data_IF_968659716552
#
_entry.id   IF_968659716552
#
_cell.length_a   1.000
_cell.length_b   1.000
_cell.length_c   1.000
_cell.angle_alpha   90.00
_cell.angle_beta   90.00
_cell.angle_gamma   90.00
#
_symmetry.space_group_name_H-M   'P 1'
#
loop_
_entity.id
_entity.type
_entity.pdbx_description
1 polymer ?
#
# COMPACT_ATOMS: atom_id res chain seq x y z
N UNK A 1 10.74 7.21 8.04
CA UNK A 1 11.50 6.31 7.55
C UNK A 1 11.02 5.08 8.36
N UNK A 2 10.31 4.63 9.57
CA UNK A 2 9.87 3.64 10.44
C UNK A 2 8.31 3.15 9.42
N UNK A 3 7.87 4.43 9.49
CA UNK A 3 6.22 4.16 9.16
C UNK A 3 6.38 3.46 7.36
N UNK A 4 7.10 4.38 6.49
CA UNK A 4 7.80 3.78 5.64
C UNK A 4 7.57 2.31 4.98
N UNK A 5 9.06 1.97 5.50
CA UNK A 5 9.21 0.35 5.72
C UNK A 5 8.52 -0.42 5.85
N UNK A 6 7.02 -0.25 6.96
CA UNK A 6 6.35 -0.87 8.12
C UNK A 6 5.16 -1.30 6.58
N UNK A 7 4.73 -0.11 5.69
CA UNK A 7 3.99 0.26 4.91
C UNK A 7 4.27 -0.79 3.59
N UNK A 8 5.17 0.00 3.19
CA UNK A 8 5.77 -0.90 1.87
C UNK A 8 6.66 -1.32 1.46
N UNK A 9 7.41 -1.85 2.70
CA UNK A 9 8.06 -2.73 2.33
C UNK A 9 7.40 -4.11 3.39
N UNK A 10 6.68 -4.05 4.24
CA UNK A 10 5.74 -4.89 4.90
C UNK A 10 4.85 -5.42 3.58
N UNK A 11 4.06 -4.51 2.90
CA UNK A 11 3.43 -5.09 1.57
C UNK A 11 3.95 -5.74 0.55
N UNK A 12 5.39 -4.93 0.49
CA UNK A 12 6.39 -6.11 -0.49
C UNK A 12 6.87 -7.56 -0.33
N UNK A 13 6.97 -7.87 1.18
CA UNK A 13 7.78 -8.59 1.94
C UNK A 13 6.30 -9.78 1.77
N UNK A 14 4.99 -9.05 2.33
CA UNK A 14 4.07 -10.12 2.83
C UNK A 14 3.54 -10.75 0.91
N UNK A 15 3.37 -9.72 0.12
CA UNK A 15 2.94 -9.94 -0.95
C UNK A 15 3.79 -11.15 -2.19
N UNK A 16 5.19 -10.82 -1.52
CA UNK A 16 6.19 -11.70 -2.97
C UNK A 16 6.23 -13.36 -2.06
N UNK A 17 6.63 -12.84 -0.17
CA UNK A 17 7.13 -13.90 0.40
C UNK A 17 6.25 -14.63 0.97
N UNK A 18 5.01 -14.12 2.08
CA UNK A 18 4.18 -14.93 2.96
C UNK A 18 3.06 -15.42 1.90
N UNK A 19 2.58 -14.37 0.80
CA UNK A 19 1.25 -15.14 -0.01
C UNK A 19 1.39 -16.14 -0.55
N UNK A 20 2.81 -16.28 -1.30
CA UNK A 20 2.86 -17.99 -1.88
C UNK A 20 2.98 -19.02 -1.08
N UNK A 21 4.18 -18.64 -0.38
CA UNK A 21 4.61 -19.43 1.29
C UNK A 21 3.02 -20.22 1.51
N UNK A 22 2.19 -19.04 1.89
CA UNK A 22 0.62 -19.70 2.54
C UNK A 22 0.39 -20.26 1.91
N UNK A 23 -0.03 -19.75 0.48
CA UNK A 23 -0.49 -20.78 -0.56
C UNK A 23 -0.09 -22.07 -0.67
N UNK A 24 0.98 -22.63 -0.44
CA UNK A 24 1.60 -23.79 -0.91
C UNK A 24 1.52 -24.85 -0.10
N UNK A 25 1.75 -23.61 1.01
CA UNK A 25 1.44 -24.78 2.86
C UNK A 25 -0.32 -25.01 3.32
N UNK A 26 -0.86 -23.97 2.88
CA UNK A 26 -2.40 -24.03 3.57
C UNK A 26 -3.21 -24.05 3.09
N UNK A 27 -3.32 -23.83 0.99
CA UNK A 27 -4.07 -23.50 0.18
C UNK A 27 -4.43 -22.11 -0.52
N UNK A 28 -5.43 -21.90 -1.33
CA UNK A 28 -5.05 -20.11 -2.21
C UNK A 28 -6.43 -19.70 -0.88
N UNK A 29 -7.75 -20.59 -0.41
CA UNK A 29 -8.71 -20.07 0.17
C UNK A 29 -8.13 -19.57 1.78
N UNK A 30 -7.85 -20.35 2.42
CA UNK A 30 -7.11 -20.29 3.48
C UNK A 30 -6.30 -19.22 4.04
N UNK A 31 -5.22 -19.09 2.71
CA UNK A 31 -4.22 -18.13 2.63
C UNK A 31 -5.37 -16.50 2.50
N UNK A 32 -6.16 -16.81 1.61
CA UNK A 32 -6.77 -15.61 1.40
C UNK A 32 -7.62 -14.81 2.13
N UNK A 33 -8.18 -16.06 3.44
CA UNK A 33 -8.77 -15.45 4.85
C UNK A 33 -7.74 -14.61 5.77
N UNK A 34 -6.36 -15.40 6.04
CA UNK A 34 -5.29 -14.82 6.41
C UNK A 34 -5.05 -13.38 5.65
N UNK A 35 -4.90 -13.19 4.43
CA UNK A 35 -4.74 -12.15 3.71
C UNK A 35 -5.86 -10.80 4.13
N UNK A 36 -7.09 -10.87 4.36
CA UNK A 36 -8.18 -10.26 4.40
C UNK A 36 -7.88 -9.61 5.56
N UNK A 37 -7.14 -10.19 6.79
CA UNK A 37 -7.04 -10.23 7.92
C UNK A 37 -5.98 -9.19 7.89
N UNK A 38 -4.87 -9.25 7.43
CA UNK A 38 -3.93 -8.70 7.25
C UNK A 38 -3.82 -7.32 6.18
N UNK A 39 -4.84 -7.47 5.60
CA UNK A 39 -5.46 -6.09 4.67
C UNK A 39 -6.27 -5.14 5.45
N UNK A 40 -6.57 -5.24 6.97
CA UNK A 40 -7.29 -4.69 7.76
C UNK A 40 -6.13 -3.43 8.50
N UNK A 41 -5.38 -4.35 9.00
CA UNK A 41 -4.16 -3.68 9.14
C UNK A 41 -3.13 -2.83 8.06
N UNK A 42 -2.82 -3.35 7.05
CA UNK A 42 -2.26 -2.72 6.06
C UNK A 42 -3.23 -1.34 5.91
N UNK A 43 -4.57 -1.16 5.34
CA UNK A 43 -5.38 -0.09 5.46
C UNK A 43 -4.82 0.99 6.54
N UNK A 44 -4.95 0.44 7.67
CA UNK A 44 -4.80 1.33 8.88
C UNK A 44 -3.42 2.64 8.75
N UNK A 45 -2.51 1.41 8.18
CA UNK A 45 -0.96 1.57 8.16
C UNK A 45 -0.66 2.68 6.92
N UNK A 46 -1.52 2.12 6.03
CA UNK A 46 -1.35 3.39 4.58
C UNK A 46 -2.08 4.47 4.83
N UNK A 47 -3.15 4.32 5.59
CA UNK A 47 -4.01 5.71 6.04
C UNK A 47 -3.51 6.73 7.02
N UNK A 48 -2.54 6.41 7.70
CA UNK A 48 -1.43 6.99 8.68
C UNK A 48 -0.24 7.49 7.26
N UNK A 49 -0.02 6.85 6.63
CA UNK A 49 1.55 6.99 6.20
C UNK A 49 1.03 8.26 4.63
N UNK A 50 -0.93 8.05 4.23
CA UNK A 50 -1.49 8.87 3.73
C UNK A 50 -1.37 10.40 4.34
N UNK A 51 -1.67 10.20 5.79
CA UNK A 51 -1.79 11.72 6.24
C UNK A 51 -0.53 12.19 6.57
N UNK A 52 0.55 11.39 7.03
CA UNK A 52 2.18 12.08 7.01
C UNK A 52 2.34 12.72 5.53
N UNK A 53 2.04 11.95 4.49
CA UNK A 53 2.26 12.74 3.17
C UNK A 53 1.89 13.96 2.80
N UNK A 54 0.30 14.04 3.01
CA UNK A 54 -0.02 15.42 2.95
C UNK A 54 0.17 16.26 3.70
N UNK A 55 0.37 15.95 5.15
CA UNK A 55 1.49 17.03 5.97
C UNK A 55 2.50 17.60 5.62
N UNK A 56 3.11 16.18 5.03
CA UNK A 56 4.96 17.07 4.21
C UNK A 56 4.53 17.77 3.18
N UNK A 57 3.74 17.12 2.19
CA UNK A 57 3.36 18.02 1.06
C UNK A 57 2.62 19.80 1.22
N UNK A 58 1.89 19.81 2.85
CA UNK A 58 1.99 21.57 2.77
C UNK A 58 2.86 21.88 3.60
N UNK A 59 4.01 21.21 4.47
CA UNK A 59 5.17 21.92 5.08
C UNK A 59 6.17 22.07 3.52
N UNK A 60 6.40 21.45 2.88
CA UNK A 60 7.38 21.54 1.67
C UNK A 60 7.02 22.46 0.46
N UNK A 61 5.33 22.42 0.57
CA UNK A 61 4.81 23.06 -0.40
C UNK A 61 5.11 22.76 -1.79
N UNK A 62 5.72 21.63 -2.19
CA UNK A 62 6.18 20.83 -3.39
C UNK A 62 4.71 20.44 -3.62
N UNK A 63 4.39 20.86 -5.33
CA UNK A 63 3.52 20.18 -6.37
C UNK A 63 3.68 18.71 -6.29
N UNK A 64 4.63 18.07 -6.20
CA UNK A 64 5.22 16.66 -6.64
C UNK A 64 4.58 15.86 -5.19
N UNK A 65 4.64 16.45 -4.18
CA UNK A 65 4.51 15.67 -2.84
C UNK A 65 2.62 15.95 -2.80
N UNK A 66 1.85 16.86 -2.90
CA UNK A 66 0.69 17.06 -3.09
C UNK A 66 0.29 16.02 -4.30
N UNK A 67 0.84 16.01 -5.56
CA UNK A 67 0.64 14.99 -6.61
C UNK A 67 0.34 13.52 -6.16
N UNK A 68 1.56 13.61 -4.98
CA UNK A 68 1.59 11.65 -4.70
C UNK A 68 0.87 11.46 -3.87
N UNK A 69 0.59 12.42 -2.44
CA UNK A 69 -0.43 12.40 -1.61
C UNK A 69 -1.64 12.34 -1.77
N UNK A 70 -1.97 12.99 -3.00
CA UNK A 70 -3.15 13.07 -3.56
C UNK A 70 -3.57 11.47 -4.32
N UNK A 71 -2.58 11.12 -4.68
CA UNK A 71 -2.94 9.69 -5.49
C UNK A 71 -2.80 8.94 -4.49
N UNK A 72 -2.13 8.66 -3.19
CA UNK A 72 -2.56 7.94 -2.20
C UNK A 72 -3.54 7.63 -1.71
N UNK A 73 -4.08 9.10 -1.15
CA UNK A 73 -5.39 9.02 -0.61
C UNK A 73 -6.42 8.68 -1.78
N UNK A 74 -6.50 8.93 -2.82
CA UNK A 74 -7.77 8.59 -3.79
C UNK A 74 -7.57 6.85 -3.69
N UNK A 75 -6.01 6.32 -3.95
CA UNK A 75 -6.11 4.79 -4.03
C UNK A 75 -6.59 4.29 -2.64
N UNK A 76 -5.86 4.45 -1.29
CA UNK A 76 -6.46 4.15 -0.02
C UNK A 76 -8.11 4.07 0.39
N UNK A 77 -8.67 5.25 -0.21
CA UNK A 77 -10.07 5.32 -0.15
C UNK A 77 -10.63 3.97 -1.19
N UNK A 78 -10.27 3.88 -2.55
CA UNK A 78 -11.00 2.99 -3.54
C UNK A 78 -10.45 1.91 -3.00
N UNK A 79 -8.90 1.40 -2.08
CA UNK A 79 -8.69 0.24 -1.25
C UNK A 79 -9.62 -0.23 -0.58
N UNK A 80 -10.12 0.78 0.41
CA UNK A 80 -11.18 0.28 1.61
C UNK A 80 -12.64 -0.01 1.12
N UNK A 81 -13.02 0.85 -0.24
CA UNK A 81 -14.26 0.48 -0.74
C UNK A 81 -14.52 -0.94 -1.31
N UNK A 82 -13.12 -1.11 -2.02
CA UNK A 82 -13.46 -2.55 -2.64
C UNK A 82 -13.21 -3.73 -1.50
N UNK A 83 -12.16 -3.66 -0.57
CA UNK A 83 -11.63 -4.20 0.55
C UNK A 83 -13.14 -4.72 1.06
N UNK A 84 -13.62 -3.70 1.54
CA UNK A 84 -15.08 -3.92 2.53
C UNK A 84 -16.07 -4.47 1.49
N UNK A 85 -16.10 -4.06 0.01
CA UNK A 85 -17.21 -5.20 -1.17
C UNK A 85 -16.47 -6.50 -1.04
N UNK A 86 -15.42 -6.98 -1.26
CA UNK A 86 -14.58 -8.33 -1.03
C UNK A 86 -14.79 -9.01 -0.17
N UNK A 87 -14.60 -8.54 0.94
CA UNK A 87 -14.89 -9.17 2.67
C UNK A 87 -16.44 -9.34 2.53
N UNK A 88 -17.58 -8.61 2.67
CA UNK A 88 -18.68 -8.97 2.04
C UNK A 88 -19.25 -10.52 1.39
N UNK A 89 -18.43 -10.43 0.70
CA UNK A 89 -19.17 -11.75 -0.25
C UNK A 89 -18.15 -13.03 0.30
N UNK A 90 -17.30 -13.08 1.01
CA UNK A 90 -16.45 -14.11 1.67
C UNK A 90 -17.43 -15.07 2.65
N UNK A 91 -18.08 -16.14 2.65
CA UNK A 91 -18.45 -17.16 3.89
C UNK A 91 -18.02 -17.87 4.70
N UNK A 92 -17.25 -17.05 5.64
CA UNK A 92 -16.69 -17.82 6.52
C UNK A 92 -16.65 -19.16 7.01
N UNK A 93 -18.03 -19.57 6.94
CA UNK A 93 -18.41 -20.65 7.96
C UNK A 93 -18.65 -22.04 7.05
N UNK A 94 -18.85 -21.21 5.37
CA UNK A 94 -18.67 -22.48 4.48
C UNK A 94 -17.03 -22.50 3.81
N UNK A 95 -16.43 -21.74 4.19
CA UNK A 95 -15.57 -21.29 3.12
C UNK A 95 -15.18 -21.51 1.93
N UNK A 96 -16.40 -20.69 1.38
CA UNK A 96 -16.75 -20.53 0.02
C UNK A 96 -16.41 -18.68 -0.44
N UNK A 97 -15.86 -18.66 -1.71
CA UNK A 97 -16.24 -17.73 -2.19
C UNK A 97 -16.69 -17.49 -3.91
N UNK A 98 -17.97 -16.46 -4.33
CA UNK A 98 -18.38 -16.32 -5.57
C UNK A 98 -17.62 -16.00 -6.74
N UNK A 99 -18.09 -16.42 -7.95
CA UNK A 99 -16.99 -16.69 -9.27
C UNK A 99 -16.97 -14.82 -9.35
N UNK A 100 -17.90 -14.84 -8.64
CA UNK A 100 -17.75 -12.80 -8.89
C UNK A 100 -16.41 -11.99 -8.25
N UNK A 101 -15.92 -12.78 -7.05
CA UNK A 101 -15.22 -12.41 -6.20
C UNK A 101 -13.63 -11.83 -7.30
N UNK A 102 -13.10 -12.96 -7.71
CA UNK A 102 -12.13 -12.85 -8.52
C UNK A 102 -12.28 -11.50 -9.40
N UNK A 103 -13.01 -11.16 -10.36
CA UNK A 103 -13.72 -9.67 -10.98
C UNK A 103 -13.03 -8.68 -9.77
N UNK A 104 -13.40 -8.96 -8.66
CA UNK A 104 -13.38 -7.45 -7.80
C UNK A 104 -12.28 -7.88 -6.91
N UNK A 105 -11.73 -9.00 -6.89
CA UNK A 105 -10.34 -8.99 -6.57
C UNK A 105 -9.50 -8.53 -7.61
N UNK A 106 -9.38 -8.76 -8.71
CA UNK A 106 -8.61 -8.34 -9.81
C UNK A 106 -8.26 -6.99 -9.83
N UNK A 107 -9.32 -5.75 -9.73
CA UNK A 107 -9.61 -4.59 -9.58
C UNK A 107 -8.63 -4.24 -7.92
N UNK A 108 -8.60 -5.07 -7.21
CA UNK A 108 -8.17 -5.00 -5.62
C UNK A 108 -7.04 -4.97 -6.16
N UNK A 109 -6.02 -5.69 -6.77
CA UNK A 109 -4.53 -5.98 -6.85
C UNK A 109 -3.87 -5.26 -7.52
N UNK A 110 -4.72 -4.41 -8.68
CA UNK A 110 -4.46 -3.63 -9.73
C UNK A 110 -3.82 -2.26 -8.83
N UNK A 111 -4.89 -1.81 -8.04
CA UNK A 111 -5.29 -0.76 -7.30
C UNK A 111 -3.88 -0.62 -5.47
N UNK A 112 -3.72 -2.13 -5.44
CA UNK A 112 -2.46 -1.96 -4.69
C UNK A 112 -1.72 -2.25 -5.52
N UNK A 113 -1.29 -2.70 -6.70
CA UNK A 113 0.12 -2.40 -7.56
C UNK A 113 0.26 -0.88 -7.64
N UNK A 114 -0.56 0.16 -7.82
CA UNK A 114 -0.72 1.48 -8.04
C UNK A 114 -0.36 1.94 -6.17
N UNK A 115 -0.83 1.58 -5.32
CA UNK A 115 -0.51 1.87 -4.36
C UNK A 115 1.17 1.98 -3.73
N UNK A 116 1.40 0.32 -4.48
CA UNK A 116 2.68 0.37 -4.16
C UNK A 116 3.47 0.99 -5.12
N UNK A 117 3.18 1.54 -6.50
CA UNK A 117 4.25 2.12 -7.16
C UNK A 117 4.23 3.92 -6.44
N UNK A 118 3.05 4.38 -6.01
CA UNK A 118 3.48 5.32 -5.57
C UNK A 118 4.23 5.65 -3.79
N UNK A 119 4.76 4.44 -3.85
CA UNK A 119 5.74 4.33 -2.35
C UNK A 119 6.65 4.49 -3.09
N UNK A 120 7.33 3.80 -4.58
CA UNK A 120 8.61 4.38 -4.91
C UNK A 120 8.43 5.79 -5.16
N UNK A 121 7.85 6.35 -5.81
CA UNK A 121 7.62 7.87 -6.36
C UNK A 121 8.21 8.61 -5.05
N UNK A 122 7.56 8.08 -3.60
CA UNK A 122 7.69 8.62 -2.33
C UNK A 122 9.19 8.65 -1.96
N UNK A 123 9.58 7.41 -2.08
CA UNK A 123 10.68 7.08 -1.92
C UNK A 123 11.83 8.04 -2.73
N UNK A 124 11.69 8.44 -4.21
CA UNK A 124 12.67 8.89 -4.93
C UNK A 124 12.51 10.20 -4.31
N UNK A 125 10.91 10.97 -4.44
CA UNK A 125 10.70 11.99 -4.11
C UNK A 125 11.52 12.42 -2.27
N UNK A 126 11.92 11.75 -1.09
CA UNK A 126 12.45 11.77 -0.13
C UNK A 126 14.11 11.57 -0.07
N UNK A 127 14.52 10.76 -1.31
CA UNK A 127 16.01 10.68 -1.54
C UNK A 127 16.35 11.78 -2.42
N UNK A 128 15.69 12.03 -3.49
CA UNK A 128 16.61 13.16 -4.00
C UNK A 128 16.98 14.09 -4.13
N UNK A 129 15.74 14.98 -2.98
CA UNK A 129 16.34 16.19 -2.81
C UNK A 129 17.12 16.30 -1.31
N UNK A 130 16.97 15.20 -0.97
CA UNK A 130 18.06 15.39 0.41
C UNK A 130 19.65 15.12 0.13
N UNK A 131 19.82 14.39 -0.96
CA UNK A 131 21.23 14.05 -1.65
C UNK A 131 21.77 15.60 -2.49
N UNK A 132 20.53 16.21 -3.26
CA UNK A 132 21.46 17.48 -3.87
C UNK A 132 21.21 18.18 -3.33
N UNK A 133 20.90 18.52 -1.93
CA UNK A 133 20.61 20.11 -1.05
C UNK A 133 22.37 19.59 -0.37
N UNK A 134 22.64 18.23 0.03
CA UNK A 134 23.90 18.21 0.71
C UNK A 134 25.49 18.21 -0.29
N UNK A 135 25.09 18.04 -1.70
CA UNK A 135 26.35 18.26 -2.52
C UNK A 135 26.31 19.70 -2.70
N UNK A 136 25.59 20.70 -2.61
CA UNK A 136 26.00 21.80 -2.31
C UNK A 136 26.61 22.51 -1.21
N UNK A 137 26.15 21.81 -0.01
CA UNK A 137 26.79 21.89 1.12
C UNK A 137 27.79 21.63 1.33
N UNK A 138 28.37 20.77 0.30
CA UNK A 138 29.57 20.23 0.29
C UNK A 138 30.79 20.80 -0.30
N UNK A 139 30.07 21.73 -1.39
CA UNK A 139 30.87 22.38 -2.14
C UNK A 139 31.46 23.85 -1.95
N UNK A 140 31.23 24.25 -0.93
CA UNK A 140 31.45 25.31 -0.18
C UNK A 140 32.00 25.77 0.98
N UNK A 141 32.81 24.83 0.68
CA UNK A 141 34.07 24.30 2.24
C UNK A 141 34.91 23.76 1.29
#
# INVERSE_FOLDING_TARGET
>A
MLLFAVWWGGLTFYALIVVPIGTDQIGSVEQGFITQQVTRWHNAIVTLMTIVVLIEASVRRRLAWWSAGIALAVVTALLFVTHWQLSGMIDFAGRIVPASFYRLHSVYLWLTAVEWATGIALAVLGVLPDAIARTEDGSSR
#
